data_IF_862078706315
#
_entry.id   IF_862078706315
#
_cell.length_a   1.000
_cell.length_b   1.000
_cell.length_c   1.000
_cell.angle_alpha   90.00
_cell.angle_beta   90.00
_cell.angle_gamma   90.00
#
_symmetry.space_group_name_H-M   'P 1'
#
loop_
_entity.id
_entity.type
_entity.pdbx_description
1 polymer ?
#
# COMPACT_ATOMS: atom_id res chain seq x y z
N UNK A 1 -7.97 14.36 -7.20
CA UNK A 1 -8.10 12.87 -6.21
C UNK A 1 -7.74 14.07 -5.19
N UNK A 2 -8.18 14.32 -4.47
CA UNK A 2 -7.57 15.21 -3.30
C UNK A 2 -7.17 14.37 -1.45
N UNK A 3 -7.06 13.48 -1.75
CA UNK A 3 -6.79 12.58 -0.51
C UNK A 3 -5.31 11.88 -0.56
N UNK A 4 -4.31 12.46 -1.71
CA UNK A 4 -3.15 12.33 -1.48
C UNK A 4 -2.20 12.36 -0.66
N UNK A 5 -1.84 12.76 0.61
CA UNK A 5 -1.64 12.94 2.09
C UNK A 5 -2.14 13.16 3.21
N UNK A 6 -3.34 12.69 2.77
CA UNK A 6 -4.28 12.42 4.52
C UNK A 6 -4.86 10.85 5.09
N UNK A 7 -4.49 10.22 4.66
CA UNK A 7 -4.48 8.71 4.39
C UNK A 7 -3.13 8.06 5.20
N UNK A 8 -3.34 7.22 6.66
CA UNK A 8 -2.66 6.57 6.93
C UNK A 8 -1.95 5.45 6.07
N UNK A 9 -0.53 4.91 5.99
CA UNK A 9 0.19 3.86 4.62
C UNK A 9 -0.73 2.45 5.55
N UNK A 10 -0.81 2.75 6.75
CA UNK A 10 -1.43 1.32 7.40
C UNK A 10 -2.74 1.30 7.14
N UNK A 11 -3.39 2.32 6.94
CA UNK A 11 -5.02 2.55 6.79
C UNK A 11 -5.62 2.00 5.66
N UNK A 12 -4.75 2.34 4.26
CA UNK A 12 -4.87 2.17 2.89
C UNK A 12 -4.54 0.88 2.64
N UNK A 13 -2.98 0.13 3.21
CA UNK A 13 -3.08 -1.28 2.95
C UNK A 13 -3.84 -2.37 3.69
N UNK A 14 -4.79 -1.98 4.83
CA UNK A 14 -5.82 -2.71 5.38
C UNK A 14 -6.51 -2.81 4.46
N UNK A 15 -7.54 -1.11 3.78
CA UNK A 15 -8.71 -1.02 2.66
C UNK A 15 -8.52 -2.10 1.88
N UNK A 16 -7.15 -2.18 0.91
CA UNK A 16 -6.54 -2.72 0.10
C UNK A 16 -6.63 -4.39 0.16
N UNK A 17 -6.26 -4.53 1.53
CA UNK A 17 -6.47 -6.13 1.98
C UNK A 17 -8.38 -6.64 2.27
N UNK A 18 -9.23 -5.41 2.67
CA UNK A 18 -10.20 -6.09 2.47
C UNK A 18 -10.81 -5.96 1.28
N UNK A 19 -10.85 -5.17 0.03
CA UNK A 19 -11.21 -5.28 -1.00
C UNK A 19 -10.52 -6.81 -1.76
N UNK A 20 -9.16 -7.02 -1.25
CA UNK A 20 -8.99 -8.26 -1.78
C UNK A 20 -9.17 -9.25 -1.22
N UNK A 21 -10.35 -9.49 -0.14
CA UNK A 21 -11.25 -10.33 0.06
C UNK A 21 -12.31 -10.39 -0.53
N UNK A 22 -12.94 -9.29 -0.87
CA UNK A 22 -14.45 -9.12 -1.55
C UNK A 22 -14.59 -9.57 -3.09
N UNK A 23 -13.14 -8.94 -3.41
CA UNK A 23 -12.81 -9.44 -5.10
C UNK A 23 -11.90 -10.12 -5.09
N UNK A 24 -10.56 -11.23 -4.83
CA UNK A 24 -10.05 -11.77 -4.76
C UNK A 24 -10.41 -13.34 -5.33
N UNK A 25 -9.29 -14.34 -5.01
CA UNK A 25 -9.58 -15.34 -4.20
C UNK A 25 -8.77 -15.55 -3.08
N UNK A 26 -8.89 -16.75 -2.46
CA UNK A 26 -8.48 -17.09 -1.28
C UNK A 26 -7.07 -16.71 -1.16
N UNK A 27 -6.06 -16.52 -1.49
CA UNK A 27 -4.76 -16.32 -1.64
C UNK A 27 -4.31 -14.59 -1.93
N UNK A 28 -5.32 -13.93 -2.32
CA UNK A 28 -5.06 -12.43 -2.73
C UNK A 28 -4.67 -11.95 -1.41
N UNK A 29 -5.48 -11.66 -0.20
CA UNK A 29 -5.38 -10.77 0.91
C UNK A 29 -4.18 -11.26 1.54
N UNK A 30 -3.88 -12.42 1.26
CA UNK A 30 -2.50 -12.66 1.92
C UNK A 30 -1.28 -12.22 1.22
N UNK A 31 -1.16 -11.83 -0.49
CA UNK A 31 -0.60 -11.81 -1.38
C UNK A 31 -0.37 -10.54 -1.29
N UNK A 32 -1.60 -9.26 -1.05
CA UNK A 32 -1.52 -7.96 -1.49
C UNK A 32 -0.69 -7.33 0.03
N UNK A 33 -1.33 -7.80 1.34
CA UNK A 33 -0.87 -7.74 2.65
C UNK A 33 0.68 -7.61 2.06
N UNK A 34 1.41 -8.86 1.82
CA UNK A 34 2.86 -8.80 1.69
C UNK A 34 3.66 -8.33 0.81
N UNK A 35 3.08 -7.75 -0.08
CA UNK A 35 3.69 -6.71 -1.31
C UNK A 35 3.64 -5.66 -0.79
N UNK A 36 2.22 -5.02 -0.39
CA UNK A 36 2.10 -3.31 0.30
C UNK A 36 2.59 -3.45 1.70
N UNK A 37 2.92 -4.66 2.47
CA UNK A 37 3.93 -4.43 3.72
C UNK A 37 5.25 -4.08 3.29
N UNK A 38 5.85 -4.58 2.46
CA UNK A 38 7.06 -4.99 2.05
C UNK A 38 7.25 -3.41 1.93
N UNK A 39 6.60 -2.93 0.84
CA UNK A 39 6.74 -1.39 0.09
C UNK A 39 6.87 -0.30 1.13
N UNK A 40 6.04 -0.42 2.47
CA UNK A 40 5.51 0.25 3.57
C UNK A 40 6.94 0.50 4.11
N UNK A 41 7.59 -0.67 4.30
CA UNK A 41 8.82 -0.49 5.44
C UNK A 41 9.44 -0.02 4.39
N UNK A 42 10.07 0.35 3.16
CA UNK A 42 10.88 0.97 1.92
C UNK A 42 10.60 2.24 1.95
N UNK A 43 9.12 2.57 2.46
CA UNK A 43 8.52 3.36 1.87
C UNK A 43 9.91 5.08 1.79
N UNK A 44 10.26 5.45 2.71
CA UNK A 44 11.34 6.24 2.78
C UNK A 44 13.13 6.35 2.01
N UNK A 45 13.26 5.02 1.38
CA UNK A 45 13.82 4.77 0.09
C UNK A 45 13.40 4.97 -0.89
N UNK A 46 12.26 4.73 -1.50
CA UNK A 46 11.50 4.86 -2.27
C UNK A 46 11.19 6.10 -2.89
N UNK A 47 10.58 7.14 -1.21
CA UNK A 47 10.42 8.34 -1.54
C UNK A 47 12.18 9.70 -1.69
N UNK A 48 13.36 8.66 -1.40
CA UNK A 48 14.00 9.12 -1.68
C UNK A 48 14.80 9.06 -3.23
N UNK A 49 14.87 8.33 -3.81
CA UNK A 49 14.92 7.48 -4.94
C UNK A 49 13.80 7.92 -6.21
N UNK A 50 12.62 8.26 -5.80
CA UNK A 50 11.71 8.73 -6.74
C UNK A 50 10.79 9.68 -6.72
N UNK A 51 10.61 9.77 -5.14
CA UNK A 51 10.39 11.36 -5.13
C UNK A 51 10.71 12.42 -5.86
N UNK A 52 9.91 13.20 -6.52
CA UNK A 52 10.64 13.95 -7.31
C UNK A 52 11.68 15.08 -6.64
N UNK A 53 12.98 14.39 -7.46
CA UNK A 53 14.00 15.38 -7.65
C UNK A 53 13.61 16.80 -7.97
N UNK A 54 13.99 17.67 -7.39
CA UNK A 54 13.53 19.40 -8.14
C UNK A 54 14.30 19.94 -9.49
#
# INVERSE_FOLDING_TARGET
>A
FAIEKCTPVKVAINEAVELAKIFGSDSTPRFVNGVLGSLADHQAEIENEFGAQP
#
